data_IF_758066228202
#
_entry.id   IF_758066228202
#
_cell.length_a   1.000
_cell.length_b   1.000
_cell.length_c   1.000
_cell.angle_alpha   90.00
_cell.angle_beta   90.00
_cell.angle_gamma   90.00
#
_symmetry.space_group_name_H-M   'P 1'
#
loop_
_entity.id
_entity.type
_entity.pdbx_description
1 polymer ?
#
# COMPACT_ATOMS: atom_id res chain seq x y z
N UNK A 1 -13.92 -14.36 -17.70
CA UNK A 1 -12.57 -14.28 -17.94
C UNK A 1 -11.76 -14.52 -17.00
N UNK A 2 -11.38 -13.26 -16.47
CA UNK A 2 -10.61 -13.93 -15.69
C UNK A 2 -10.25 -14.96 -14.67
N UNK A 3 -11.14 -15.55 -14.21
CA UNK A 3 -10.91 -16.58 -13.38
C UNK A 3 -10.49 -17.78 -14.10
N UNK A 4 -11.11 -18.00 -15.51
CA UNK A 4 -10.37 -18.90 -16.55
C UNK A 4 -8.64 -18.53 -16.26
N UNK A 5 -8.37 -17.48 -16.73
CA UNK A 5 -6.94 -17.00 -16.40
C UNK A 5 -5.93 -17.14 -15.26
N UNK A 6 -7.08 -16.89 -14.18
CA UNK A 6 -6.40 -17.51 -12.87
C UNK A 6 -6.37 -18.28 -12.59
N UNK A 7 -7.15 -19.56 -13.09
CA UNK A 7 -6.80 -20.99 -12.73
C UNK A 7 -5.74 -21.58 -13.39
N UNK A 8 -5.02 -20.94 -14.39
CA UNK A 8 -3.53 -21.12 -14.87
C UNK A 8 -2.69 -20.61 -13.79
N UNK A 9 -2.97 -18.86 -14.14
CA UNK A 9 -2.02 -18.18 -13.49
C UNK A 9 -1.58 -18.92 -11.82
N UNK A 10 -2.53 -19.52 -11.10
CA UNK A 10 -2.22 -19.86 -9.59
C UNK A 10 -1.40 -21.07 -10.12
N UNK A 11 -1.61 -21.71 -10.72
CA UNK A 11 -0.13 -23.24 -10.99
C UNK A 11 1.55 -22.51 -11.17
N UNK A 12 1.48 -21.65 -11.38
CA UNK A 12 2.82 -20.74 -11.71
C UNK A 12 3.31 -20.00 -10.87
N UNK A 13 4.38 -20.19 -10.58
CA UNK A 13 5.48 -19.16 -9.24
C UNK A 13 4.50 -17.75 -9.52
N UNK A 14 4.35 -17.53 -8.15
CA UNK A 14 3.62 -15.71 -7.87
C UNK A 14 4.59 -14.98 -8.47
N UNK A 15 6.01 -14.88 -8.06
CA UNK A 15 6.60 -13.55 -8.31
C UNK A 15 6.85 -13.38 -10.12
N UNK A 16 7.00 -14.46 -10.51
CA UNK A 16 6.73 -14.66 -12.32
C UNK A 16 5.67 -14.19 -12.68
N UNK A 17 4.24 -14.81 -12.00
CA UNK A 17 3.24 -13.93 -12.80
C UNK A 17 2.75 -12.53 -12.11
N UNK A 18 3.08 -11.87 -10.97
CA UNK A 18 3.37 -10.85 -10.92
C UNK A 18 4.19 -9.80 -11.97
N UNK A 19 5.07 -10.70 -12.46
CA UNK A 19 6.14 -10.02 -13.73
C UNK A 19 5.65 -9.77 -14.85
N UNK A 20 4.53 -10.61 -15.31
CA UNK A 20 3.81 -10.82 -16.64
C UNK A 20 2.70 -9.55 -16.28
N UNK A 21 2.18 -9.78 -14.97
CA UNK A 21 0.97 -9.14 -14.71
C UNK A 21 1.59 -7.33 -14.81
N UNK A 22 2.64 -6.77 -13.66
CA UNK A 22 3.51 -5.69 -14.01
C UNK A 22 3.60 -5.03 -15.81
N UNK A 23 3.94 -6.05 -16.31
CA UNK A 23 3.91 -5.45 -17.98
C UNK A 23 2.76 -5.52 -18.72
N UNK A 24 1.85 -6.21 -18.02
CA UNK A 24 0.40 -5.91 -18.88
C UNK A 24 0.02 -4.36 -17.97
N UNK A 25 0.04 -4.34 -17.28
CA UNK A 25 -0.25 -3.19 -16.46
C UNK A 25 0.70 -1.56 -16.74
N UNK A 26 2.45 -1.59 -17.32
CA UNK A 26 2.67 -1.01 -18.04
C UNK A 26 2.12 -1.15 -19.23
N UNK A 27 2.19 -2.39 -20.21
CA UNK A 27 1.45 -1.55 -21.46
C UNK A 27 0.57 -0.55 -21.16
N UNK A 28 -0.59 -1.02 -20.40
CA UNK A 28 -2.09 -0.17 -20.08
C UNK A 28 -1.33 1.35 -19.57
N UNK A 29 -0.58 1.83 -19.56
CA UNK A 29 -0.54 2.87 -19.46
C UNK A 29 0.49 4.05 -20.60
N UNK A 30 0.58 2.62 -21.44
CA UNK A 30 1.06 3.45 -23.12
C UNK A 30 0.02 3.78 -23.75
N UNK A 31 -0.08 5.19 -24.81
CA UNK A 31 -0.91 5.42 -25.49
C UNK A 31 -2.13 4.56 -25.83
N UNK A 32 -1.69 3.50 -26.59
CA UNK A 32 -2.08 2.74 -27.43
C UNK A 32 -2.80 1.52 -25.77
N UNK A 33 -2.23 1.42 -24.75
CA UNK A 33 -3.29 0.92 -23.42
C UNK A 33 -3.95 1.48 -23.50
N UNK A 34 -4.13 2.78 -23.19
CA UNK A 34 -5.17 3.77 -22.54
C UNK A 34 -5.95 3.68 -23.55
N UNK A 35 -5.85 3.73 -24.56
CA UNK A 35 -7.24 3.42 -25.88
C UNK A 35 -7.91 1.86 -25.93
N UNK A 36 -7.35 1.02 -25.58
CA UNK A 36 -7.37 -0.57 -25.13
C UNK A 36 -8.28 -0.71 -23.87
N UNK A 37 -7.71 0.03 -22.26
CA UNK A 37 -7.96 -0.55 -21.46
C UNK A 37 -9.04 0.72 -20.99
N UNK A 38 -9.26 1.49 -21.52
CA UNK A 38 -9.81 2.74 -21.01
C UNK A 38 -11.47 2.40 -20.95
N UNK A 39 -11.73 3.15 -19.53
CA UNK A 39 -13.50 2.92 -19.87
C UNK A 39 -14.36 4.49 -20.42
N UNK A 40 -14.90 3.89 -20.88
CA UNK A 40 -15.86 5.03 -21.68
C UNK A 40 -16.70 5.57 -20.50
N UNK A 41 -17.38 4.79 -19.14
CA UNK A 41 -18.03 4.97 -18.09
C UNK A 41 -17.08 6.56 -17.30
N UNK A 42 -17.27 7.45 -17.56
CA UNK A 42 -16.62 8.54 -15.90
C UNK A 42 -17.13 8.14 -14.98
N UNK A 43 -16.71 8.13 -14.18
CA UNK A 43 -16.41 7.94 -12.51
C UNK A 43 -17.69 9.22 -11.90
N UNK A 44 -18.64 8.42 -11.19
CA UNK A 44 -19.14 9.56 -10.66
C UNK A 44 -19.18 10.61 -9.56
N UNK A 45 -19.58 12.15 -10.20
CA UNK A 45 -18.53 13.18 -8.85
C UNK A 45 -18.42 12.69 -7.36
N UNK A 46 -19.41 11.75 -7.31
CA UNK A 46 -19.93 11.48 -5.41
C UNK A 46 -18.61 10.78 -5.41
N UNK A 47 -17.95 9.79 -6.42
CA UNK A 47 -16.68 9.18 -5.61
C UNK A 47 -15.69 10.09 -5.47
N UNK A 48 -15.18 11.05 -5.65
CA UNK A 48 -13.99 12.29 -5.24
C UNK A 48 -13.84 12.02 -3.83
N UNK A 49 -12.78 12.07 -3.50
CA UNK A 49 -12.60 12.22 -2.05
C UNK A 49 -11.45 13.39 -1.91
N UNK A 50 -11.36 14.57 -1.36
CA UNK A 50 -11.01 15.81 -1.64
C UNK A 50 -10.31 15.65 0.22
N UNK A 51 -9.00 15.72 0.47
CA UNK A 51 -8.20 15.49 1.49
C UNK A 51 -6.27 15.25 1.30
N UNK A 52 -5.61 15.64 2.31
CA UNK A 52 -4.15 15.46 2.10
C UNK A 52 -3.93 17.02 1.65
N UNK A 53 -4.97 18.18 1.25
CA UNK A 53 -4.94 19.30 -0.10
C UNK A 53 -4.88 18.81 -1.35
N UNK A 54 -4.89 17.84 -1.53
CA UNK A 54 -5.23 16.61 -3.10
C UNK A 54 -6.87 16.47 -3.00
N UNK A 55 -6.87 16.38 -4.72
CA UNK A 55 -8.47 15.80 -5.19
C UNK A 55 -8.24 14.28 -5.63
N UNK A 56 -8.69 13.43 -5.32
CA UNK A 56 -8.85 12.15 -5.43
C UNK A 56 -10.04 11.91 -5.99
N UNK A 57 -9.80 11.13 -7.26
CA UNK A 57 -10.92 10.63 -8.33
C UNK A 57 -11.71 9.19 -7.71
N UNK A 58 -11.28 9.01 -6.71
CA UNK A 58 -12.13 8.01 -6.28
C UNK A 58 -11.36 7.46 -5.00
N UNK A 59 -11.91 6.95 -4.13
CA UNK A 59 -11.47 6.78 -2.69
C UNK A 59 -10.59 5.44 -3.16
N UNK A 60 -10.20 4.71 -4.08
CA UNK A 60 -9.55 3.13 -3.90
C UNK A 60 -8.32 3.38 -4.73
N UNK A 61 -7.43 2.94 -3.81
CA UNK A 61 -6.27 3.20 -4.65
C UNK A 61 -5.33 1.96 -4.02
N UNK A 62 -4.49 1.90 -4.86
CA UNK A 62 -3.34 0.64 -5.43
C UNK A 62 -2.09 0.90 -3.48
N UNK A 63 -2.27 -0.23 -3.21
CA UNK A 63 -1.56 -0.20 -1.56
C UNK A 63 0.31 -0.65 -2.69
N UNK A 64 1.14 0.38 -1.27
CA UNK A 64 2.71 -0.28 -1.00
C UNK A 64 3.23 -1.75 -1.49
N UNK A 65 4.09 -2.06 -2.49
CA UNK A 65 4.30 -3.49 -2.27
C UNK A 65 4.29 -3.95 -3.76
N UNK A 66 2.99 -3.52 -4.40
CA UNK A 66 2.56 -3.84 -6.26
C UNK A 66 4.00 -3.35 -6.73
N UNK A 67 3.81 -1.88 -7.09
CA UNK A 67 4.57 -0.98 -7.85
C UNK A 67 6.17 -0.12 -7.18
N UNK A 68 6.98 -1.28 -7.00
CA UNK A 68 8.02 -0.89 -5.87
C UNK A 68 9.05 -0.19 -6.50
N UNK A 69 8.99 0.28 -7.91
CA UNK A 69 10.33 1.02 -8.61
C UNK A 69 9.79 2.11 -9.52
N UNK A 70 7.91 1.82 -9.15
CA UNK A 70 7.73 3.24 -9.59
C UNK A 70 7.26 3.29 -11.48
N UNK A 71 7.43 2.21 -11.80
CA UNK A 71 7.07 1.91 -13.27
C UNK A 71 6.22 1.62 -13.79
N UNK A 72 4.84 1.78 -13.31
CA UNK A 72 3.18 1.56 -13.84
C UNK A 72 2.41 2.35 -13.53
N UNK A 73 2.61 3.76 -12.93
CA UNK A 73 1.88 4.34 -12.20
C UNK A 73 0.98 4.76 -13.37
N UNK A 74 0.87 5.61 -14.73
CA UNK A 74 -0.30 5.54 -15.87
C UNK A 74 -1.13 4.32 -15.97
N UNK A 75 0.04 2.77 -16.05
CA UNK A 75 -0.95 1.96 -16.22
C UNK A 75 -2.26 1.58 -15.41
N UNK A 76 -1.75 1.44 -13.72
CA UNK A 76 -2.62 1.34 -12.76
C UNK A 76 -4.11 2.79 -12.89
N UNK A 77 -3.81 3.78 -12.89
CA UNK A 77 -4.60 4.79 -13.23
C UNK A 77 -5.28 4.61 -14.09
N UNK A 78 -5.32 4.02 -15.53
CA UNK A 78 -6.13 3.38 -16.97
C UNK A 78 -6.73 2.32 -16.33
N UNK A 79 -6.02 1.36 -15.26
CA UNK A 79 -7.20 0.54 -14.72
C UNK A 79 -8.18 0.51 -14.09
N UNK A 80 -7.90 2.08 -12.91
CA UNK A 80 -9.14 2.85 -12.73
C UNK A 80 -8.60 2.89 -10.82
N UNK A 81 -7.52 2.72 -10.87
CA UNK A 81 -6.85 3.32 -9.29
C UNK A 81 -7.24 4.99 -9.13
N UNK A 82 -7.60 5.46 -8.47
CA UNK A 82 -7.82 6.90 -7.96
C UNK A 82 -6.46 7.31 -7.39
N UNK A 83 -5.67 6.49 -6.87
CA UNK A 83 -4.03 6.69 -6.50
C UNK A 83 -3.33 5.63 -5.96
N UNK A 84 -2.44 5.88 -6.16
CA UNK A 84 -1.05 4.74 -5.90
C UNK A 84 -0.16 4.83 -5.35
N UNK A 85 0.21 3.92 -4.16
CA UNK A 85 1.56 3.82 -3.49
C UNK A 85 2.41 2.75 -3.61
N UNK A 86 3.72 3.42 -4.27
CA UNK A 86 4.95 2.47 -4.74
C UNK A 86 5.95 2.88 -3.75
N UNK A 87 6.62 1.66 -3.56
CA UNK A 87 7.77 1.32 -2.89
C UNK A 87 7.25 0.11 -1.76
N UNK A 88 8.08 -0.38 -0.79
CA UNK A 88 8.30 0.63 -0.25
C UNK A 88 9.95 1.34 -1.34
N UNK A 89 10.26 1.86 -0.83
CA UNK A 89 11.65 2.85 -1.57
C UNK A 89 12.78 2.57 -0.56
N UNK A 90 13.77 2.12 -0.65
CA UNK A 90 14.84 2.64 0.64
C UNK A 90 16.12 3.61 0.12
N UNK A 91 16.76 4.07 0.53
CA UNK A 91 17.94 4.83 0.23
C UNK A 91 18.48 4.44 -0.92
N UNK A 92 19.53 2.95 -0.57
CA UNK A 92 20.22 2.11 -1.27
C UNK A 92 19.22 1.36 -2.10
N UNK A 93 19.77 0.80 -3.48
CA UNK A 93 19.08 -0.67 -4.06
C UNK A 93 19.34 -1.64 -3.40
N UNK A 94 18.49 -2.62 -2.95
CA UNK A 94 18.50 -3.74 -2.12
C UNK A 94 17.88 -5.06 -2.92
N UNK A 95 17.90 -6.12 -3.18
CA UNK A 95 17.80 -7.04 -3.87
C UNK A 95 16.10 -8.30 -2.96
N UNK A 96 16.09 -7.35 -1.88
CA UNK A 96 15.27 -8.34 -0.89
C UNK A 96 15.23 -9.33 -0.38
N UNK A 97 14.55 -10.10 0.25
CA UNK A 97 14.96 -11.53 0.78
C UNK A 97 15.10 -12.58 -0.30
N UNK A 98 15.77 -14.10 0.18
CA UNK A 98 15.94 -14.88 -0.94
C UNK A 98 14.53 -15.31 -1.46
N UNK A 99 14.70 -16.18 -3.04
CA UNK A 99 13.62 -16.43 -3.12
C UNK A 99 13.18 -18.46 -3.03
N UNK A 100 12.20 -18.76 -2.55
CA UNK A 100 10.71 -18.50 -2.66
C UNK A 100 10.54 -17.28 -1.81
N UNK A 101 9.65 -16.29 -2.01
CA UNK A 101 9.44 -15.54 -0.47
C UNK A 101 7.81 -14.61 -1.04
N UNK A 102 7.08 -15.34 -2.01
CA UNK A 102 5.52 -15.07 -2.21
C UNK A 102 4.87 -15.69 -2.16
N UNK A 103 3.97 -16.49 -1.83
CA UNK A 103 2.87 -17.28 -1.45
C UNK A 103 1.75 -17.24 -1.70
N UNK A 104 0.69 -18.05 -2.63
CA UNK A 104 -0.88 -18.14 -2.58
C UNK A 104 -1.20 -19.19 -1.35
N UNK A 105 -2.68 -18.33 -1.11
CA UNK A 105 -3.33 -19.48 -0.21
C UNK A 105 -4.57 -18.82 -1.07
N UNK A 106 -5.36 -20.41 -1.71
CA UNK A 106 -6.36 -19.64 -2.70
C UNK A 106 -7.68 -20.05 -1.29
N UNK A 107 -7.53 -21.40 -0.79
CA UNK A 107 -8.88 -21.26 -0.22
C UNK A 107 -8.86 -20.34 0.88
N UNK A 108 -7.98 -19.44 1.05
CA UNK A 108 -7.98 -18.16 1.99
C UNK A 108 -8.61 -16.99 1.26
N UNK A 109 -8.03 -16.41 0.29
CA UNK A 109 -8.27 -15.37 -1.05
C UNK A 109 -7.02 -14.76 0.10
N UNK A 110 -5.69 -15.21 -0.12
CA UNK A 110 -4.61 -14.75 0.54
C UNK A 110 -3.26 -15.02 0.06
N UNK A 111 -2.27 -13.99 0.73
CA UNK A 111 -0.96 -14.14 -0.14
C UNK A 111 -0.25 -14.17 1.30
N UNK A 112 1.23 -14.84 1.88
CA UNK A 112 2.06 -14.78 2.76
C UNK A 112 3.29 -14.47 1.70
N UNK A 113 4.18 -13.40 2.26
CA UNK A 113 4.90 -12.70 1.35
C UNK A 113 6.57 -12.52 2.34
N UNK A 114 7.77 -12.37 1.96
CA UNK A 114 8.23 -12.18 2.99
C UNK A 114 9.73 -11.46 2.05
N UNK A 115 9.19 -10.12 0.75
CA UNK A 115 9.72 -10.04 0.10
C UNK A 115 11.07 -8.98 0.23
N UNK A 116 10.81 -7.59 1.64
CA UNK A 116 12.03 -7.71 2.08
C UNK A 116 12.64 -6.29 1.48
N UNK A 117 11.49 -5.71 0.93
CA UNK A 117 11.82 -4.30 0.73
C UNK A 117 12.76 -4.16 -0.74
N UNK A 118 12.45 -5.24 -1.59
CA UNK A 118 13.15 -4.80 -2.80
C UNK A 118 12.43 -3.98 -4.06
N UNK A 119 14.06 -3.10 -3.93
CA UNK A 119 13.45 -1.59 -4.64
C UNK A 119 15.00 -1.27 -5.16
N UNK A 120 14.65 -0.31 -6.38
CA UNK A 120 16.17 0.12 -7.08
C UNK A 120 16.88 1.31 -6.33
N UNK A 121 16.61 1.71 -5.14
CA UNK A 121 17.05 2.83 -4.31
C UNK A 121 16.15 4.20 -4.21
N UNK A 122 16.22 4.59 -3.71
CA UNK A 122 15.19 6.42 -3.35
C UNK A 122 15.65 7.31 -5.17
N UNK A 123 17.32 7.14 -4.91
CA UNK A 123 17.70 7.87 -6.32
C UNK A 123 16.95 7.71 -7.88
N UNK A 124 16.72 6.45 -7.86
CA UNK A 124 16.54 5.98 -8.84
C UNK A 124 14.89 5.89 -9.20
N UNK A 125 14.26 5.92 -8.34
CA UNK A 125 12.53 5.77 -8.24
C UNK A 125 12.59 7.75 -8.06
N UNK A 126 13.23 8.54 -7.45
CA UNK A 126 12.59 9.91 -7.90
C UNK A 126 12.94 10.20 -9.07
N UNK A 127 14.03 9.78 -9.76
CA UNK A 127 14.44 10.36 -11.18
C UNK A 127 13.16 9.73 -12.16
N UNK A 128 12.41 8.46 -12.01
CA UNK A 128 11.15 8.16 -12.92
C UNK A 128 10.11 8.90 -12.28
N UNK A 129 9.84 9.68 -11.16
CA UNK A 129 8.75 10.05 -10.73
C UNK A 129 9.26 11.50 -11.56
N UNK A 130 10.46 11.78 -11.33
CA UNK A 130 10.49 13.56 -12.21
C UNK A 130 10.12 13.31 -13.39
N UNK A 131 10.49 12.61 -14.51
CA UNK A 131 10.29 11.87 -15.74
C UNK A 131 9.11 11.81 -16.27
N UNK A 132 7.92 11.28 -15.06
CA UNK A 132 6.91 11.04 -15.24
C UNK A 132 6.04 12.28 -15.14
N UNK A 133 6.60 12.65 -14.30
CA UNK A 133 5.81 14.46 -13.92
C UNK A 133 6.29 15.10 -15.37
N UNK A 134 7.20 15.68 -15.55
CA UNK A 134 8.06 16.12 -16.83
C UNK A 134 7.22 16.07 -18.24
N UNK A 135 6.50 14.62 -18.30
CA UNK A 135 5.72 14.14 -19.22
C UNK A 135 4.39 14.92 -19.35
N UNK A 136 4.29 14.89 -18.44
CA UNK A 136 3.17 15.49 -18.48
C UNK A 136 1.53 14.63 -18.62
N UNK A 137 0.21 14.91 -18.90
CA UNK A 137 -0.76 14.39 -19.21
C UNK A 137 -1.35 13.89 -17.76
N UNK A 138 -2.67 13.08 -17.40
CA UNK A 138 -3.46 12.98 -16.14
C UNK A 138 -2.76 11.44 -15.66
N UNK A 139 -2.10 11.94 -14.04
CA UNK A 139 -1.66 11.18 -13.26
C UNK A 139 -2.67 10.71 -12.44
N UNK A 140 -2.67 9.76 -11.61
CA UNK A 140 -3.52 9.77 -10.43
C UNK A 140 -2.57 9.99 -9.23
N UNK A 141 -3.23 10.40 -7.93
CA UNK A 141 -2.17 11.01 -6.87
C UNK A 141 -1.40 9.70 -6.54
N UNK A 142 -0.07 10.30 -6.61
CA UNK A 142 1.24 9.31 -6.48
C UNK A 142 1.85 9.31 -5.16
N UNK A 143 1.51 8.23 -4.09
CA UNK A 143 1.70 8.32 -2.87
C UNK A 143 3.21 7.30 -2.83
N UNK A 144 4.45 8.08 -2.10
CA UNK A 144 6.07 6.80 -1.67
C UNK A 144 5.89 6.78 -1.04
N UNK A 145 5.89 5.10 -0.44
CA UNK A 145 6.29 4.99 0.74
C UNK A 145 7.56 4.38 1.00
N UNK A 146 8.30 4.94 2.08
CA UNK A 146 9.62 5.22 2.15
C UNK A 146 9.94 4.09 3.54
N UNK A 147 11.37 3.58 3.85
CA UNK A 147 11.92 2.74 4.78
C UNK A 147 13.13 2.57 4.75
N UNK A 148 13.88 1.69 5.84
CA UNK A 148 15.09 1.76 5.87
C UNK A 148 15.50 0.71 5.46
N UNK A 149 16.76 0.48 4.79
CA UNK A 149 17.57 -0.68 4.41
C UNK A 149 17.76 -1.83 5.12
N UNK A 150 17.94 -2.84 4.58
CA UNK A 150 18.29 -4.50 5.79
C UNK A 150 19.18 -3.91 6.18
N UNK A 151 20.60 -3.34 5.74
CA UNK A 151 21.65 -3.31 6.16
C UNK A 151 22.39 -2.36 6.91
N UNK A 152 20.89 -1.22 7.29
CA UNK A 152 20.81 -0.22 7.96
C UNK A 152 20.63 -0.98 9.94
N UNK A 153 21.83 -0.54 10.41
CA UNK A 153 21.39 -1.21 11.88
C UNK A 153 20.03 0.14 12.30
N UNK A 154 19.25 -0.53 13.94
CA UNK A 154 17.99 -0.05 14.24
C UNK A 154 18.10 1.61 14.56
N UNK A 155 19.04 1.88 15.17
CA UNK A 155 20.06 2.92 15.98
C UNK A 155 20.54 4.36 14.46
N UNK A 156 20.51 3.89 13.30
CA UNK A 156 20.78 5.06 12.42
C UNK A 156 19.68 4.69 11.64
N UNK A 157 17.95 4.36 11.72
CA UNK A 157 17.00 4.13 11.37
C UNK A 157 17.07 5.71 10.46
N UNK A 158 17.02 6.48 10.87
CA UNK A 158 16.14 7.87 10.82
C UNK A 158 17.25 8.05 9.57
N UNK A 159 18.49 8.36 9.50
CA UNK A 159 19.19 8.63 8.17
C UNK A 159 18.99 8.50 7.15
N UNK A 160 18.02 6.84 6.92
CA UNK A 160 17.52 5.91 5.92
C UNK A 160 15.77 6.68 5.50
N UNK A 161 15.42 7.44 6.53
CA UNK A 161 13.86 8.12 6.19
C UNK A 161 14.79 9.39 5.85
N UNK A 162 15.58 10.25 6.20
CA UNK A 162 15.60 11.35 5.79
C UNK A 162 16.24 11.71 4.37
N UNK A 163 16.86 10.56 4.25
CA UNK A 163 17.93 10.42 2.61
C UNK A 163 16.21 10.11 1.67
N UNK A 164 15.64 9.13 2.17
CA UNK A 164 14.34 8.85 1.16
C UNK A 164 13.39 10.04 1.31
N UNK A 165 12.85 10.84 2.01
CA UNK A 165 12.40 11.89 2.27
C UNK A 165 12.73 13.30 1.34
N UNK A 166 14.15 13.67 1.60
CA UNK A 166 15.44 14.25 0.56
C UNK A 166 14.75 14.07 -0.97
N UNK A 167 15.44 12.39 -1.56
CA UNK A 167 14.92 12.30 -2.81
C UNK A 167 13.82 12.24 -3.44
N UNK A 168 12.69 12.15 -2.32
CA UNK A 168 11.46 11.63 -2.97
C UNK A 168 10.06 13.34 -2.73
N UNK A 169 10.00 13.17 -1.44
CA UNK A 169 9.38 14.59 -1.20
C UNK A 169 8.90 14.88 -2.61
N UNK A 170 9.68 15.82 -3.20
CA UNK A 170 9.85 16.62 -4.13
C UNK A 170 9.07 16.27 -5.93
N UNK A 171 8.76 14.79 -5.65
CA UNK A 171 8.00 14.29 -6.75
C UNK A 171 6.82 13.29 -6.39
N UNK A 172 6.38 13.20 -5.05
CA UNK A 172 5.27 12.44 -3.96
C UNK A 172 4.35 13.66 -3.74
N UNK A 173 2.90 13.15 -4.19
CA UNK A 173 1.65 14.05 -3.51
C UNK A 173 1.74 13.48 -2.34
N UNK A 174 2.33 12.33 -1.29
CA UNK A 174 2.39 12.45 -0.11
C UNK A 174 3.86 11.22 0.17
N UNK A 175 4.05 11.32 1.45
CA UNK A 175 4.95 10.24 2.07
C UNK A 175 4.32 9.00 2.65
N UNK A 176 4.78 8.00 2.86
CA UNK A 176 4.58 7.05 4.25
C UNK A 176 5.33 6.59 4.72
N UNK A 177 6.07 6.59 6.04
CA UNK A 177 6.72 5.89 6.69
C UNK A 177 6.35 4.89 6.74
N UNK A 178 7.17 3.50 6.73
CA UNK A 178 6.77 2.64 6.38
C UNK A 178 7.83 2.32 7.69
N UNK A 179 6.97 1.60 8.94
CA UNK A 179 7.43 1.63 10.11
C UNK A 179 7.45 -0.37 10.92
N UNK A 180 6.26 -0.97 9.88
CA UNK A 180 5.65 -2.04 9.94
C UNK A 180 5.70 -2.88 9.42
N UNK A 181 6.90 -3.82 8.38
CA UNK A 181 6.89 -4.90 7.87
C UNK A 181 7.23 -6.08 8.62
N UNK A 182 6.88 -7.29 8.61
CA UNK A 182 7.43 -8.15 9.40
C UNK A 182 8.56 -8.86 8.88
N UNK A 183 9.10 -8.33 7.67
CA UNK A 183 9.81 -8.64 6.61
C UNK A 183 11.28 -8.31 6.47
N UNK A 184 11.38 -7.44 7.32
CA UNK A 184 12.64 -6.48 7.69
C UNK A 184 13.27 -6.36 9.38
N UNK A 185 14.41 -7.28 9.60
CA UNK A 185 14.70 -7.29 10.91
C UNK A 185 14.78 -6.43 11.61
N UNK A 186 14.10 -5.98 12.99
CA UNK A 186 13.74 -4.50 14.10
C UNK A 186 13.23 -3.62 13.55
N UNK A 187 12.69 -3.92 12.72
CA UNK A 187 11.59 -2.80 11.69
C UNK A 187 9.88 -2.30 12.60
N UNK A 188 9.95 -3.82 13.16
CA UNK A 188 8.32 -3.26 13.75
C UNK A 188 8.54 -2.92 15.36
N UNK A 189 10.11 -2.87 15.59
CA UNK A 189 10.49 -2.02 17.02
C UNK A 189 10.17 -0.96 16.70
N UNK A 190 10.09 -0.11 15.56
CA UNK A 190 10.98 1.36 15.29
C UNK A 190 9.11 1.46 15.74
N UNK A 191 7.97 1.13 15.92
CA UNK A 191 6.73 1.66 16.07
C UNK A 191 6.39 2.25 17.67
N UNK A 192 7.51 1.47 18.55
CA UNK A 192 7.32 2.13 19.90
C UNK A 192 7.84 3.75 19.69
N UNK A 193 6.82 4.02 20.92
CA UNK A 193 6.89 5.86 20.57
C UNK A 193 8.17 6.42 20.89
N UNK A 194 8.98 5.80 21.95
CA UNK A 194 10.52 6.53 21.85
C UNK A 194 11.36 6.78 20.54
N UNK A 195 10.86 5.00 19.54
CA UNK A 195 11.64 4.88 18.12
C UNK A 195 11.12 5.59 17.23
N UNK A 196 9.84 6.09 17.51
CA UNK A 196 9.45 6.20 16.00
C UNK A 196 8.86 7.88 15.96
N UNK A 197 8.80 8.91 17.23
CA UNK A 197 8.91 10.01 17.59
C UNK A 197 9.68 10.74 16.69
N UNK A 198 10.99 10.17 16.80
CA UNK A 198 12.64 11.09 16.42
C UNK A 198 12.47 10.39 14.95
N UNK A 199 11.61 9.56 14.02
CA UNK A 199 11.51 9.19 13.00
C UNK A 199 10.78 10.35 12.37
N UNK A 200 9.50 10.19 12.65
CA UNK A 200 8.43 11.20 12.05
C UNK A 200 8.80 12.68 12.70
N UNK A 201 9.09 13.12 13.59
CA UNK A 201 9.85 14.42 13.04
C UNK A 201 11.36 14.53 11.85
N UNK A 202 11.32 13.93 11.97
CA UNK A 202 13.09 13.88 10.81
C UNK A 202 12.80 13.77 9.94
N UNK A 203 11.46 13.17 9.24
CA UNK A 203 10.69 12.95 7.77
C UNK A 203 9.84 14.58 7.87
N UNK A 204 9.35 15.31 9.23
CA UNK A 204 8.58 16.14 8.69
C UNK A 204 9.17 17.62 8.47
N UNK A 205 10.48 16.97 8.99
CA UNK A 205 11.42 18.29 8.75
C UNK A 205 11.94 18.47 7.58
N UNK A 206 11.97 17.08 6.51
CA UNK A 206 12.72 17.11 5.15
C UNK A 206 11.99 16.90 4.48
N UNK A 207 10.27 16.66 4.34
CA UNK A 207 9.40 16.59 3.95
C UNK A 207 9.01 17.42 2.71
N UNK A 208 9.20 18.87 2.95
CA UNK A 208 8.93 19.99 3.24
C UNK A 208 7.37 20.60 3.28
N UNK A 209 6.60 20.68 1.93
CA UNK A 209 5.21 20.88 2.02
C UNK A 209 4.37 19.19 1.15
N UNK A 210 5.17 18.12 1.39
CA UNK A 210 4.55 17.22 1.13
C UNK A 210 4.09 16.27 2.40
N UNK A 211 2.87 16.23 2.20
CA UNK A 211 1.62 15.65 3.60
C UNK A 211 2.74 14.33 3.84
N UNK A 212 2.80 13.72 5.23
CA UNK A 212 3.27 12.63 5.88
C UNK A 212 2.68 11.52 6.65
N UNK A 213 2.57 10.39 6.62
CA UNK A 213 1.56 9.49 7.20
C UNK A 213 2.78 8.97 7.71
N UNK A 214 1.95 7.53 8.44
CA UNK A 214 2.47 6.77 9.56
C UNK A 214 1.88 5.47 8.95
N UNK A 215 2.47 3.98 8.31
CA UNK A 215 2.11 3.01 7.95
C UNK A 215 2.20 2.12 8.95
N UNK A 216 1.34 1.40 10.12
CA UNK A 216 1.34 0.71 10.82
C UNK A 216 0.80 -0.74 10.90
N UNK A 217 1.20 -1.82 11.52
CA UNK A 217 1.35 -3.20 11.72
C UNK A 217 -0.30 -3.23 12.07
N UNK A 218 -1.37 -4.45 12.01
CA UNK A 218 -2.55 -4.85 12.44
C UNK A 218 -2.05 -5.37 13.52
N UNK A 219 -0.50 -5.93 14.05
CA UNK A 219 -0.46 -7.12 15.06
C UNK A 219 -0.22 -6.02 16.12
N UNK A 220 -0.53 -4.36 16.46
CA UNK A 220 0.04 -3.70 17.80
C UNK A 220 -0.95 -4.32 19.01
N UNK A 221 -0.61 -3.64 19.40
CA UNK A 221 -1.63 -3.62 20.57
C UNK A 221 -2.46 -2.83 20.75
N UNK A 222 -3.71 -2.39 21.37
CA UNK A 222 -4.69 -1.60 21.30
C UNK A 222 -4.25 -0.41 21.76
N UNK A 223 -3.41 -0.31 23.00
CA UNK A 223 -2.67 0.45 23.71
C UNK A 223 -1.68 0.84 22.24
N UNK A 224 -1.23 0.33 22.16
CA UNK A 224 0.42 1.07 21.17
C UNK A 224 -0.35 1.50 19.85
N UNK A 225 -1.32 0.83 18.86
CA UNK A 225 -2.28 2.01 18.29
C UNK A 225 -2.73 3.04 18.68
N UNK A 226 -3.23 3.71 20.26
CA UNK A 226 -3.34 4.72 20.70
C UNK A 226 -2.49 6.12 20.86
N UNK A 227 -0.66 5.03 21.60
CA UNK A 227 0.59 5.97 21.42
C UNK A 227 0.45 6.60 19.49
N UNK A 228 0.55 5.35 18.90
CA UNK A 228 0.89 6.02 17.49
C UNK A 228 -0.64 7.63 16.82
N UNK A 229 -1.69 7.44 17.55
CA UNK A 229 -2.91 8.39 17.25
C UNK A 229 -2.42 9.41 17.97
N UNK A 230 -1.14 9.65 19.34
CA UNK A 230 -1.24 10.78 20.06
C UNK A 230 0.42 11.16 19.40
N UNK A 231 0.97 10.38 18.58
CA UNK A 231 1.87 10.51 17.86
C UNK A 231 2.15 11.64 16.96
N UNK A 232 0.76 11.05 16.09
CA UNK A 232 0.41 11.27 15.07
C UNK A 232 -0.38 13.08 15.00
N UNK A 233 -1.17 12.93 16.31
CA UNK A 233 -1.67 14.99 16.42
C UNK A 233 -0.56 15.44 17.04
N UNK A 234 0.19 15.20 18.13
CA UNK A 234 1.20 15.74 18.85
C UNK A 234 2.26 15.97 17.75
N UNK A 235 2.57 15.78 16.24
CA UNK A 235 3.66 15.83 15.62
C UNK A 235 2.90 16.94 14.67
N UNK A 236 1.78 16.94 14.50
CA UNK A 236 1.00 17.22 13.20
C UNK A 236 0.60 16.69 12.21
N UNK A 237 1.09 15.04 11.66
CA UNK A 237 1.29 14.51 10.65
C UNK A 237 -0.34 14.41 9.58
N UNK A 238 -0.11 14.22 8.79
CA UNK A 238 -1.11 14.32 7.79
C UNK A 238 -2.32 13.43 8.14
N UNK A 239 -1.81 12.21 8.32
CA UNK A 239 -2.37 11.00 9.01
C UNK A 239 -1.70 9.81 8.92
N UNK A 240 -2.75 8.34 8.88
CA UNK A 240 -2.10 7.02 8.95
C UNK A 240 -2.55 6.43 8.34
N UNK A 241 -2.04 5.07 7.80
CA UNK A 241 -2.44 3.85 6.89
C UNK A 241 -2.36 3.15 7.87
N UNK A 242 -3.58 2.22 7.90
CA UNK A 242 -4.13 1.15 8.52
C UNK A 242 -4.56 0.08 7.56
N UNK A 243 -4.40 -1.23 6.98
CA UNK A 243 -2.79 -2.05 7.86
C UNK A 243 -1.92 -2.37 7.03
N UNK A 244 -0.89 -2.46 7.20
CA UNK A 244 0.04 -3.26 6.73
C UNK A 244 -0.40 -4.78 6.90
N UNK A 245 0.38 -6.03 6.58
CA UNK A 245 0.46 -7.79 6.69
C UNK A 245 0.54 -7.88 8.29
N UNK A 246 -0.50 -8.90 8.22
CA UNK A 246 -0.60 -9.57 9.82
C UNK A 246 0.63 -10.40 9.97
N UNK A 247 1.41 -11.02 11.26
CA UNK A 247 2.31 -12.37 11.33
C UNK A 247 1.30 -13.57 11.89
N UNK A 248 -0.29 -13.56 12.29
CA UNK A 248 -1.13 -14.12 12.73
C UNK A 248 -1.19 -15.15 11.32
N UNK A 249 -1.54 -16.19 11.62
CA UNK A 249 -1.92 -17.44 10.75
C UNK A 249 -3.59 -18.02 11.63
N UNK A 250 -4.07 -17.37 12.38
CA UNK A 250 -5.32 -18.18 12.72
C UNK A 250 -6.38 -17.84 12.01
N UNK A 251 -7.51 -18.53 11.70
CA UNK A 251 -8.56 -18.66 11.32
C UNK A 251 -8.62 -19.63 9.41
N UNK A 252 -7.10 -20.01 9.17
CA UNK A 252 -6.69 -20.19 7.75
C UNK A 252 -7.34 -21.79 7.40
N UNK A 253 -7.93 -21.82 6.34
CA UNK A 253 -9.02 -22.91 5.69
C UNK A 253 -7.89 -24.02 5.02
N UNK A 254 -6.35 -23.21 4.37
CA UNK A 254 -5.02 -24.15 4.30
C UNK A 254 -4.74 -25.07 5.65
N UNK A 255 -4.50 -25.51 5.03
CA UNK A 255 -3.67 -26.72 5.89
C UNK A 255 -2.65 -26.22 6.79
N UNK A 256 -2.86 -26.45 7.64
CA UNK A 256 -1.37 -26.15 8.85
C UNK A 256 -0.33 -26.87 8.51
N UNK A 257 -0.26 -28.02 7.98
CA UNK A 257 1.23 -28.35 7.31
C UNK A 257 1.63 -27.44 6.19
N UNK A 258 0.96 -27.37 4.99
CA UNK A 258 1.24 -26.11 4.06
C UNK A 258 1.52 -24.68 4.77
N UNK A 259 0.89 -24.36 6.04
CA UNK A 259 1.17 -22.96 6.44
C UNK A 259 2.63 -23.04 6.92
N UNK A 260 3.12 -24.49 7.47
CA UNK A 260 3.61 -24.16 8.20
C UNK A 260 5.80 -24.70 7.27
N UNK A 261 4.80 -25.29 6.24
CA UNK A 261 6.17 -25.26 5.13
C UNK A 261 6.36 -24.14 4.67
N UNK A 262 5.57 -23.54 4.58
CA UNK A 262 5.37 -21.90 3.84
C UNK A 262 6.31 -21.05 5.31
N UNK A 263 6.15 -21.34 5.94
CA UNK A 263 6.81 -20.56 7.69
C UNK A 263 6.33 -19.06 7.29
N UNK A 264 7.64 -18.37 7.70
CA UNK A 264 7.74 -17.15 7.76
C UNK A 264 7.14 -16.03 6.90
N UNK A 265 6.62 -14.69 7.24
CA UNK A 265 5.71 -14.08 6.42
C UNK A 265 4.98 -12.86 6.36
N UNK A 266 4.31 -11.97 5.75
CA UNK A 266 3.41 -11.46 6.40
C UNK A 266 2.03 -11.83 5.68
N UNK A 267 0.99 -12.34 6.25
CA UNK A 267 -0.32 -12.43 6.01
C UNK A 267 -0.77 -11.42 5.02
N UNK A 268 -1.69 -11.40 3.98
CA UNK A 268 -2.78 -10.38 3.69
C UNK A 268 -3.79 -11.47 2.73
N UNK A 269 -4.55 -10.26 2.32
CA UNK A 269 -6.44 -10.95 2.14
C UNK A 269 -7.09 -10.60 2.75
N UNK A 270 -8.42 -11.39 3.01
CA UNK A 270 -9.32 -11.81 3.25
C UNK A 270 -9.20 -12.32 4.79
N UNK A 271 -8.16 -12.70 5.64
CA UNK A 271 -8.44 -13.49 6.89
C UNK A 271 -7.71 -11.72 7.72
N UNK A 272 -7.34 -10.74 6.81
CA UNK A 272 -6.79 -9.59 7.33
C UNK A 272 -8.39 -8.46 7.75
N UNK A 273 -9.68 -8.83 7.01
CA UNK A 273 -10.68 -8.04 7.21
C UNK A 273 -11.07 -7.62 8.33
N UNK A 274 -11.42 -8.70 9.01
CA UNK A 274 -11.89 -8.22 10.30
C UNK A 274 -10.80 -7.50 11.10
N UNK A 275 -9.78 -7.80 11.51
CA UNK A 275 -8.41 -7.02 12.29
C UNK A 275 -8.56 -5.36 11.60
N UNK A 276 -8.47 -4.96 10.17
CA UNK A 276 -8.35 -4.22 9.70
C UNK A 276 -9.31 -3.07 10.09
N UNK A 277 -10.29 -3.77 10.06
CA UNK A 277 -11.98 -2.60 10.62
C UNK A 277 -11.21 -2.41 12.12
N UNK A 278 -11.08 -3.38 12.56
CA UNK A 278 -10.93 -2.89 14.29
C UNK A 278 -9.75 -1.80 14.21
N UNK A 279 -8.71 -1.81 13.91
CA UNK A 279 -7.54 -0.86 14.49
C UNK A 279 -8.06 0.23 13.69
N UNK A 280 -9.01 0.36 12.32
CA UNK A 280 -9.50 1.66 11.69
C UNK A 280 -10.21 2.21 13.01
N UNK A 281 -11.31 1.70 13.77
CA UNK A 281 -12.15 2.18 14.77
C UNK A 281 -11.17 2.60 15.81
N UNK A 282 -10.67 1.96 16.42
CA UNK A 282 -9.34 2.22 17.27
C UNK A 282 -8.85 3.48 16.83
N UNK A 283 -7.99 3.31 15.99
CA UNK A 283 -7.00 5.28 15.27
C UNK A 283 -8.86 6.09 15.02
N UNK A 284 -10.22 5.52 14.56
CA UNK A 284 -10.93 7.11 14.71
C UNK A 284 -11.43 7.14 15.75
N UNK A 285 -10.66 6.59 17.10
CA UNK A 285 -11.65 6.75 18.33
C UNK A 285 -10.46 7.76 18.48
N UNK A 286 -9.65 8.39 18.64
CA UNK A 286 -9.09 9.00 19.13
C UNK A 286 -8.38 10.32 18.03
N UNK A 287 -8.08 9.69 16.57
CA UNK A 287 -7.94 10.24 15.63
C UNK A 287 -9.16 11.25 15.05
N UNK A 288 -8.64 12.93 15.25
CA UNK A 288 -9.80 13.64 14.48
C UNK A 288 -10.50 13.48 12.90
N UNK A 289 -11.41 14.01 12.82
CA UNK A 289 -11.98 13.27 11.63
C UNK A 289 -10.74 14.02 10.18
N UNK A 290 -10.45 15.46 10.25
CA UNK A 290 -9.69 15.91 9.05
C UNK A 290 -8.19 15.12 9.06
N UNK A 291 -7.84 14.33 9.85
CA UNK A 291 -6.53 13.95 9.78
C UNK A 291 -7.55 12.49 8.58
N UNK A 292 -6.48 12.40 7.35
CA UNK A 292 -6.91 11.15 6.61
C UNK A 292 -5.88 9.80 7.56
N UNK A 293 -6.93 8.95 6.89
CA UNK A 293 -6.88 7.31 6.88
C UNK A 293 -7.34 6.61 6.19
N UNK A 294 -6.05 6.14 5.51
CA UNK A 294 -5.86 5.25 4.44
C UNK A 294 -6.46 3.49 4.99
N UNK A 295 -6.88 3.30 4.51
CA UNK A 295 -7.58 1.42 5.28
C UNK A 295 -6.72 0.64 4.00
N UNK A 296 -5.93 -0.10 5.00
CA UNK A 296 -6.12 -1.54 3.80
C UNK A 296 -6.08 -2.96 4.60
N UNK A 297 -6.74 -3.58 3.71
CA UNK A 297 -6.22 -4.89 4.40
C UNK A 297 -7.86 -5.64 4.29
N UNK A 298 -8.13 -6.77 3.42
CA UNK A 298 -8.92 -7.49 3.07
C UNK A 298 -10.40 -7.06 1.95
N UNK A 299 -10.16 -6.05 1.37
CA UNK A 299 -10.74 -5.66 0.33
C UNK A 299 -10.99 -6.37 -0.82
N UNK A 300 -12.08 -7.31 -1.25
CA UNK A 300 -12.26 -7.92 -2.47
C UNK A 300 -13.29 -7.43 -3.16
N UNK A 301 -14.66 -6.70 -2.82
CA UNK A 301 -15.86 -6.14 -3.12
C UNK A 301 -15.81 -4.80 -2.94
N UNK A 302 -17.07 -3.93 -3.61
CA UNK A 302 -17.64 -3.03 -3.39
C UNK A 302 -17.71 -2.42 -1.79
N UNK A 303 -18.67 -3.80 -1.21
CA UNK A 303 -19.65 -3.64 -0.07
C UNK A 303 -17.80 -3.43 0.79
N UNK A 304 -16.87 -4.23 0.69
CA UNK A 304 -15.47 -4.30 1.53
C UNK A 304 -15.35 -2.33 1.59
N UNK A 305 -15.22 -1.69 0.77
CA UNK A 305 -14.80 -0.33 0.61
C UNK A 305 -16.07 0.48 1.16
N UNK A 306 -17.08 0.49 0.90
CA UNK A 306 -18.23 1.07 1.74
C UNK A 306 -18.19 0.58 3.20
N UNK A 307 -17.93 -0.47 3.71
CA UNK A 307 -17.98 -0.80 5.15
C UNK A 307 -16.79 -0.38 5.86
N UNK A 308 -15.32 0.20 4.98
CA UNK A 308 -14.04 0.76 6.02
C UNK A 308 -14.25 2.00 5.48
N UNK A 309 -15.15 2.84 4.68
CA UNK A 309 -15.52 4.46 4.78
C UNK A 309 -16.85 4.68 5.85
N UNK A 310 -17.65 3.85 6.09
CA UNK A 310 -18.73 3.97 6.95
C UNK A 310 -17.84 3.70 8.38
N UNK A 311 -16.71 2.84 8.68
CA UNK A 311 -16.22 3.01 9.94
C UNK A 311 -14.95 4.09 10.14
N UNK A 312 -15.23 5.22 8.72
CA UNK A 312 -14.13 6.70 8.81
C UNK A 312 -12.83 6.44 8.02
N UNK A 313 -12.60 5.48 7.12
CA UNK A 313 -11.79 5.59 6.49
C UNK A 313 -11.94 6.56 5.23
N UNK A 314 -10.84 7.28 5.23
CA UNK A 314 -10.74 8.80 4.28
C UNK A 314 -10.43 8.14 2.64
N UNK A 315 -9.64 7.36 2.82
CA UNK A 315 -9.13 6.40 1.68
C UNK A 315 -9.08 5.14 1.89
N UNK A 316 -9.31 3.99 0.72
CA UNK A 316 -9.34 2.72 0.92
C UNK A 316 -8.01 2.29 -0.04
N UNK A 317 -7.06 1.41 -0.10
CA UNK A 317 -6.30 0.47 -0.61
C UNK A 317 -6.64 -1.02 -0.58
N UNK A 318 -6.27 -1.37 -1.69
CA UNK A 318 -6.05 -2.97 -2.11
C UNK A 318 -4.88 -3.47 -3.07
N UNK A 319 -4.66 -4.27 -2.45
CA UNK A 319 -3.23 -5.78 -2.99
C UNK A 319 -4.00 -6.48 -3.36
N UNK A 320 -4.20 -7.89 -2.65
CA UNK A 320 -4.52 -9.24 -2.84
C UNK A 320 -5.65 -9.33 -3.73
N UNK A 321 -6.57 -8.69 -3.37
CA UNK A 321 -8.13 -8.49 -4.25
C UNK A 321 -7.72 -8.14 -5.85
N UNK A 322 -6.82 -7.41 -6.41
CA UNK A 322 -6.54 -7.02 -7.07
C UNK A 322 -5.50 -8.49 -7.64
N UNK A 323 -4.82 -9.08 -6.99
CA UNK A 323 -4.25 -10.19 -7.25
C UNK A 323 -5.15 -11.38 -7.48
N UNK A 324 -5.95 -11.31 -6.68
CA UNK A 324 -7.32 -12.56 -7.33
C UNK A 324 -8.31 -12.33 -8.31
N UNK A 325 -8.81 -11.00 -8.56
CA UNK A 325 -9.89 -10.60 -9.43
C UNK A 325 -9.38 -9.89 -10.76
N UNK A 326 -7.91 -9.27 -10.91
CA UNK A 326 -7.23 -9.30 -11.98
C UNK A 326 -7.53 -7.78 -12.39
N UNK A 327 -6.98 -7.19 -13.60
CA UNK A 327 -6.62 -6.07 -14.31
C UNK A 327 -7.64 -4.64 -14.20
N UNK A 328 -9.40 -5.48 -14.27
CA UNK A 328 -10.19 -4.53 -13.36
C UNK A 328 -11.26 -4.41 -12.75
N UNK A 329 -9.97 -4.90 -11.27
CA UNK A 329 -10.85 -4.64 -9.94
C UNK A 329 -11.01 -3.38 -9.65
N UNK A 330 -10.10 -2.81 -9.64
CA UNK A 330 -10.30 -1.41 -9.17
C UNK A 330 -11.77 -0.79 -9.28
N UNK A 331 -12.40 -0.74 -11.01
CA UNK A 331 -13.31 -0.62 -11.70
C UNK A 331 -14.57 -1.25 -11.46
N UNK A 332 -14.42 -2.61 -11.26
CA UNK A 332 -15.51 -3.68 -10.70
C UNK A 332 -15.59 -3.02 -9.53
N UNK A 333 -14.91 -2.80 -8.40
CA UNK A 333 -15.09 -2.16 -6.71
C UNK A 333 -15.97 -0.63 -7.15
N UNK A 334 -15.59 -0.12 -7.85
CA UNK A 334 -16.51 1.21 -8.22
C UNK A 334 -17.83 0.67 -8.86
N UNK A 335 -18.07 0.06 -9.57
CA UNK A 335 -19.48 -0.29 -10.17
C UNK A 335 -20.01 -0.93 -9.04
N UNK A 336 -19.73 -1.49 -8.46
CA UNK A 336 -20.18 -2.70 -7.36
C UNK A 336 -20.53 -1.65 -6.16
N UNK A 337 -20.22 -0.38 -5.48
CA UNK A 337 -20.06 0.80 -4.83
C UNK A 337 -21.27 1.60 -5.59
N UNK A 338 -21.59 2.09 -6.77
CA UNK A 338 -22.58 3.05 -7.85
C UNK A 338 -23.73 2.07 -8.06
N UNK A 339 -24.22 0.89 -7.79
CA UNK A 339 -25.07 0.03 -7.99
C UNK A 339 -25.94 0.25 -7.26
N UNK A 340 -25.68 0.56 -5.85
CA UNK A 340 -26.54 0.59 -4.57
C UNK A 340 -26.88 2.27 -3.94
N UNK A 341 -26.44 2.83 -4.90
CA UNK A 341 -27.10 4.04 -4.54
C UNK A 341 -28.18 4.89 -5.94
#
# INVERSE_FOLDING_TARGET
MYEAVFSILKRLDPEFTHHLGMMVVRFAGTALGQLLFRSDKALSPAMRVDTLGLSFESPVGLAAGFDKKAVAIRGFHTLGFGHVEVGTVTPLPQPGNPRPRLFRLPADGALINRMGFNNDGAIAVAGRLRALREQGGKLPVIGVNIGKNKSTPQENAIDDYIACADALAPWADYLVVNVSSPNTPGLRGLQEREMLEPILRAVLDHAQDTPVLVKIAPDLSDEAIEDVVDVVCELGLAGIVATNTTISRDGLATAQSEVSRIGEGGLSGSPLKIRSIEVLKLIRHGLPREYCVISVGGVFHGEDVETLIDHGATLVQAYTGFVYRGPFFARKLLEEMGGRR
#
